data_IF_843458387271
#
_entry.id   IF_843458387271
#
_cell.length_a   1.000
_cell.length_b   1.000
_cell.length_c   1.000
_cell.angle_alpha   90.00
_cell.angle_beta   90.00
_cell.angle_gamma   90.00
#
_symmetry.space_group_name_H-M   'P 1'
#
loop_
_entity.id
_entity.type
_entity.pdbx_description
1 polymer ?
#
# COMPACT_ATOMS: atom_id res chain seq x y z
N UNK A 1 -16.47 26.46 1.88
CA UNK A 1 -15.10 25.91 2.68
C UNK A 1 -15.34 24.88 1.80
N UNK A 2 -14.67 24.30 0.37
CA UNK A 2 -14.44 23.12 -0.13
C UNK A 2 -13.27 22.24 0.54
N UNK A 3 -13.56 21.25 1.00
CA UNK A 3 -12.65 20.25 1.07
C UNK A 3 -11.82 19.84 0.20
N UNK A 4 -10.48 20.29 -0.22
CA UNK A 4 -9.62 20.43 -0.71
C UNK A 4 -9.13 18.45 -0.41
N UNK A 5 -10.00 17.58 -1.22
CA UNK A 5 -9.59 16.00 -1.40
C UNK A 5 -8.11 16.18 -1.44
N UNK A 6 -7.17 16.66 -0.44
CA UNK A 6 -5.69 16.28 -0.50
C UNK A 6 -5.10 14.31 -0.91
N UNK A 7 -5.15 13.91 -2.72
CA UNK A 7 -4.60 12.92 -2.79
C UNK A 7 -3.91 12.99 -1.96
N UNK A 8 -3.82 11.34 -0.82
CA UNK A 8 -2.96 11.00 -0.01
C UNK A 8 -1.61 10.76 -0.83
N UNK A 9 -0.42 10.20 -0.01
CA UNK A 9 1.01 10.33 -0.93
C UNK A 9 1.11 9.46 -1.50
N UNK A 10 1.51 9.06 -2.44
CA UNK A 10 1.97 7.95 -3.45
C UNK A 10 3.00 7.21 -3.19
N UNK A 11 3.12 6.54 -3.00
CA UNK A 11 4.28 5.11 -2.97
C UNK A 11 4.11 4.49 -3.92
N UNK A 12 5.21 4.32 -4.59
CA UNK A 12 5.71 3.14 -5.65
C UNK A 12 7.23 3.42 -6.14
N UNK A 13 7.86 2.17 -5.60
CA UNK A 13 8.57 1.30 -5.17
C UNK A 13 9.03 -0.12 -5.18
N UNK A 14 10.30 -0.49 -4.93
CA UNK A 14 10.16 -1.71 -4.71
C UNK A 14 10.20 -2.45 -3.33
N UNK A 15 10.35 -3.23 -3.23
CA UNK A 15 9.30 -4.08 -1.94
C UNK A 15 10.17 -3.60 -0.71
N UNK A 16 11.78 -3.44 -0.69
CA UNK A 16 12.33 -3.04 0.53
C UNK A 16 12.23 -1.49 0.83
N UNK A 17 12.44 -0.51 0.00
CA UNK A 17 12.37 1.06 -0.11
C UNK A 17 10.78 1.03 0.00
N UNK A 18 10.03 0.10 -0.55
CA UNK A 18 8.22 0.29 -0.03
C UNK A 18 7.77 0.75 1.25
N UNK A 19 8.64 -0.59 1.92
CA UNK A 19 8.40 -0.60 3.43
C UNK A 19 9.24 0.37 4.26
N UNK A 20 10.37 0.56 4.19
CA UNK A 20 10.95 1.79 4.60
C UNK A 20 9.85 3.03 4.18
N UNK A 21 9.04 3.55 3.14
CA UNK A 21 8.61 4.41 3.18
C UNK A 21 7.07 4.19 3.68
N UNK A 22 6.58 3.15 3.99
CA UNK A 22 4.76 2.85 4.53
C UNK A 22 5.47 2.92 5.97
N UNK A 23 7.01 2.58 6.53
CA UNK A 23 6.74 2.49 7.92
C UNK A 23 7.15 4.08 8.71
N UNK A 24 8.21 4.74 8.16
CA UNK A 24 8.20 5.87 8.47
C UNK A 24 6.48 6.84 7.72
N UNK A 25 6.21 6.28 7.80
CA UNK A 25 4.25 6.97 7.77
C UNK A 25 3.40 6.50 9.16
N UNK A 26 3.59 8.20 9.88
CA UNK A 26 2.65 7.30 10.95
C UNK A 26 1.02 7.65 10.96
N UNK A 27 0.57 7.84 9.70
CA UNK A 27 -1.26 8.07 9.71
C UNK A 27 -0.74 6.39 9.39
N UNK A 28 0.18 5.21 8.67
CA UNK A 28 -0.16 4.20 8.23
C UNK A 28 0.29 3.53 9.64
N UNK A 29 1.02 3.41 10.56
CA UNK A 29 1.40 3.35 11.68
C UNK A 29 0.60 3.05 12.84
N UNK A 30 -0.16 4.14 13.05
CA UNK A 30 -1.65 4.20 13.86
C UNK A 30 -2.59 3.87 13.05
N UNK A 31 -2.64 3.26 11.96
CA UNK A 31 -3.98 2.74 11.42
C UNK A 31 -3.97 1.26 11.38
N UNK A 32 -5.09 0.73 12.40
CA UNK A 32 -6.25 -0.38 12.48
C UNK A 32 -6.89 -1.24 10.54
N UNK A 33 -6.52 -0.57 10.26
CA UNK A 33 -7.01 -0.93 8.46
C UNK A 33 -6.62 -0.37 7.72
N UNK A 34 -6.04 -1.30 6.14
CA UNK A 34 -5.63 0.04 5.38
C UNK A 34 -6.60 -0.54 3.91
N UNK A 35 -6.95 -0.11 3.70
CA UNK A 35 -7.42 -0.43 2.32
C UNK A 35 -6.66 -0.45 0.91
N UNK A 36 -6.26 -1.12 0.08
CA UNK A 36 -5.74 -1.52 -0.92
C UNK A 36 -6.89 -1.15 -2.27
N UNK A 37 -6.81 -0.04 -3.35
CA UNK A 37 -7.73 -0.70 -4.43
C UNK A 37 -6.21 -0.63 -5.66
N UNK A 38 -7.06 -1.69 -5.72
CA UNK A 38 -6.22 -2.26 -7.44
C UNK A 38 -6.96 -1.83 -8.84
N UNK A 39 -6.66 -1.21 -9.26
CA UNK A 39 -7.18 -0.44 -10.40
C UNK A 39 -7.56 -2.08 -11.83
N UNK A 40 -8.08 -2.22 -12.19
CA UNK A 40 -8.24 -3.52 -12.87
C UNK A 40 -8.10 -3.40 -14.34
N UNK A 41 -7.32 -2.61 -14.74
CA UNK A 41 -7.07 -2.32 -16.22
C UNK A 41 -5.98 -3.51 -16.46
N UNK A 42 -5.53 -3.67 -15.82
CA UNK A 42 -4.53 -5.20 -16.47
C UNK A 42 -5.05 -6.23 -16.60
N UNK A 43 -6.16 -6.76 -15.72
CA UNK A 43 -6.91 -7.95 -15.65
C UNK A 43 -6.45 -8.52 -14.62
N UNK A 44 -7.38 -10.03 -14.56
CA UNK A 44 -7.07 -10.66 -12.79
C UNK A 44 -5.65 -10.84 -12.71
N UNK A 45 -5.03 -11.44 -13.49
CA UNK A 45 -3.52 -12.35 -13.34
C UNK A 45 -2.63 -11.28 -12.53
N UNK A 46 -2.35 -9.94 -13.26
CA UNK A 46 -1.98 -9.10 -12.95
C UNK A 46 -2.19 -8.55 -10.98
N UNK A 47 -3.29 -8.47 -11.02
CA UNK A 47 -3.53 -7.73 -10.10
C UNK A 47 -3.92 -8.86 -8.82
N UNK A 48 -3.87 -10.07 -9.11
CA UNK A 48 -3.56 -11.25 -8.10
C UNK A 48 -1.74 -11.39 -8.14
N UNK A 49 -0.72 -11.06 -8.99
CA UNK A 49 0.18 -11.02 -8.69
C UNK A 49 0.89 -9.85 -7.66
N UNK A 50 0.41 -8.75 -8.11
CA UNK A 50 0.31 -7.47 -7.21
C UNK A 50 -0.01 -7.83 -5.72
N UNK A 51 -1.06 -8.22 -5.28
CA UNK A 51 -1.55 -8.43 -3.96
C UNK A 51 -0.66 -9.66 -3.34
N UNK A 52 -0.57 -10.86 -4.30
CA UNK A 52 0.79 -11.75 -3.70
C UNK A 52 2.09 -10.98 -3.43
N UNK A 53 2.06 -9.65 -4.15
CA UNK A 53 3.60 -9.23 -3.86
C UNK A 53 3.56 -8.52 -2.60
N UNK A 54 2.43 -7.85 -2.02
CA UNK A 54 2.16 -7.14 -0.86
C UNK A 54 2.08 -8.49 0.24
N UNK A 55 1.71 -9.44 0.23
CA UNK A 55 1.48 -10.82 1.09
C UNK A 55 2.59 -11.00 1.27
N UNK A 56 3.56 -10.82 0.83
CA UNK A 56 4.67 -12.00 0.48
C UNK A 56 6.01 -11.04 1.38
N UNK A 57 5.74 -9.72 0.58
CA UNK A 57 7.28 -9.30 1.01
C UNK A 57 7.09 -7.73 1.88
N UNK A 58 5.63 -7.06 1.64
CA UNK A 58 5.40 -5.78 2.70
C UNK A 58 4.75 -6.34 3.77
N UNK A 59 3.55 -6.57 3.72
CA UNK A 59 3.18 -7.46 5.00
C UNK A 59 3.57 -7.62 5.71
N UNK A 60 4.37 -8.65 5.85
CA UNK A 60 5.42 -9.47 6.54
C UNK A 60 5.89 -8.23 7.61
N UNK A 61 7.15 -7.47 6.89
CA UNK A 61 7.77 -7.05 7.65
C UNK A 61 7.17 -5.75 8.48
N UNK A 62 6.64 -5.42 8.17
CA UNK A 62 5.30 -4.17 9.02
C UNK A 62 4.31 -4.82 9.90
N UNK A 63 4.68 -6.10 9.81
CA UNK A 63 3.76 -6.33 11.04
C UNK A 63 2.11 -6.88 10.84
N UNK A 64 1.47 -6.75 9.46
CA UNK A 64 0.55 -6.80 9.09
C UNK A 64 0.54 -8.45 8.20
N UNK A 65 -0.79 -9.08 9.23
CA UNK A 65 -1.84 -10.10 9.23
C UNK A 65 -2.58 -10.57 8.11
#
# INVERSE_FOLDING_TARGET
PEKRAVFGRTYAAEPDVLIEQLRADEAIAEADTLLLTVPNQLGVAYNTHVIEAILKFVAPALGWR
#
